data_IF_872070424013
#
_entry.id   IF_872070424013
#
_cell.length_a   1.000
_cell.length_b   1.000
_cell.length_c   1.000
_cell.angle_alpha   90.00
_cell.angle_beta   90.00
_cell.angle_gamma   90.00
#
_symmetry.space_group_name_H-M   'P 1'
#
loop_
_entity.id
_entity.type
_entity.pdbx_description
1 polymer ?
#
# COMPACT_ATOMS: atom_id res chain seq x y z
N UNK A 1 -8.42 14.39 -40.67
CA UNK A 1 -9.23 13.63 -41.80
C UNK A 1 -10.50 13.07 -41.37
N UNK A 2 -11.21 13.06 -41.79
CA UNK A 2 -12.98 12.90 -41.75
C UNK A 2 -12.64 10.82 -42.12
N UNK A 3 -12.53 10.12 -41.05
CA UNK A 3 -12.12 8.53 -41.59
C UNK A 3 -13.85 7.83 -41.24
N UNK A 4 -14.58 7.11 -42.07
CA UNK A 4 -15.56 6.76 -41.82
C UNK A 4 -15.34 5.30 -40.77
N UNK A 5 -16.16 5.17 -39.96
CA UNK A 5 -15.56 3.69 -38.67
C UNK A 5 -15.38 2.57 -40.07
N UNK A 6 -16.19 2.74 -40.73
CA UNK A 6 -15.88 1.24 -42.04
C UNK A 6 -14.47 1.18 -42.32
N UNK A 7 -13.52 2.61 -42.89
CA UNK A 7 -12.34 2.55 -42.83
C UNK A 7 -11.54 2.14 -41.86
N UNK A 8 -11.77 2.62 -40.70
CA UNK A 8 -11.17 2.18 -39.34
C UNK A 8 -10.91 0.71 -39.09
N UNK A 9 -12.52 0.68 -39.04
CA UNK A 9 -12.24 -1.25 -39.25
C UNK A 9 -11.14 -2.02 -40.05
N UNK A 10 -11.20 -1.78 -41.10
CA UNK A 10 -10.79 -2.73 -42.04
C UNK A 10 -9.17 -1.97 -42.02
N UNK A 11 -8.68 -1.05 -41.73
CA UNK A 11 -7.11 -0.48 -41.32
C UNK A 11 -6.83 -0.87 -39.84
N UNK A 12 -7.64 -1.10 -39.33
CA UNK A 12 -6.81 -1.59 -37.86
C UNK A 12 -7.71 -2.62 -37.32
N UNK A 13 -8.36 -3.72 -37.96
CA UNK A 13 -8.87 -4.91 -36.95
C UNK A 13 -10.39 -4.77 -35.99
N UNK A 14 -10.04 -3.49 -35.52
CA UNK A 14 -10.96 -3.06 -34.62
C UNK A 14 -12.17 -3.54 -34.56
N UNK A 15 -13.00 -3.84 -33.71
CA UNK A 15 -14.41 -4.64 -34.04
C UNK A 15 -15.59 -3.15 -34.08
N UNK A 16 -16.04 -2.47 -35.17
CA UNK A 16 -17.42 -1.36 -35.53
C UNK A 16 -17.97 -1.19 -34.53
N UNK A 17 -18.59 -2.15 -33.26
CA UNK A 17 -19.00 -1.45 -32.51
C UNK A 17 -18.30 -0.93 -31.32
N UNK A 18 -16.79 -1.26 -31.38
CA UNK A 18 -16.04 -0.61 -30.48
C UNK A 18 -15.53 0.83 -31.18
N UNK A 19 -15.72 0.40 -32.13
CA UNK A 19 -15.07 2.46 -33.11
C UNK A 19 -16.76 2.99 -32.60
N UNK A 20 -17.52 3.23 -33.47
CA UNK A 20 -18.75 3.72 -32.72
C UNK A 20 -19.07 3.75 -31.53
N UNK A 21 -18.66 3.03 -30.83
CA UNK A 21 -19.04 3.38 -28.69
C UNK A 21 -18.02 4.74 -28.35
N UNK A 22 -16.49 4.48 -29.14
CA UNK A 22 -15.49 5.52 -29.06
C UNK A 22 -15.57 6.86 -29.57
N UNK A 23 -16.48 6.74 -31.24
CA UNK A 23 -16.67 8.11 -31.00
C UNK A 23 -18.16 8.50 -30.62
N UNK A 24 -18.93 7.76 -30.27
CA UNK A 24 -20.21 8.08 -28.94
C UNK A 24 -19.21 8.96 -27.93
N UNK A 25 -18.51 8.01 -27.26
CA UNK A 25 -17.71 8.38 -26.03
C UNK A 25 -17.26 9.79 -25.92
N UNK A 26 -16.60 9.82 -27.48
CA UNK A 26 -16.23 10.98 -27.79
C UNK A 26 -16.50 12.26 -27.92
N UNK A 27 -17.74 12.35 -28.60
CA UNK A 27 -18.85 13.08 -28.56
C UNK A 27 -19.27 13.81 -27.48
N UNK A 28 -19.69 12.84 -26.78
CA UNK A 28 -20.29 12.70 -25.26
C UNK A 28 -18.92 13.91 -24.11
N UNK A 29 -18.02 12.90 -24.22
CA UNK A 29 -17.35 13.40 -23.00
C UNK A 29 -15.99 14.01 -23.79
N UNK A 30 -15.77 14.44 -25.08
CA UNK A 30 -14.35 15.16 -25.78
C UNK A 30 -13.09 13.91 -25.28
N UNK A 31 -13.19 12.96 -24.38
CA UNK A 31 -12.35 12.03 -23.87
C UNK A 31 -12.55 10.58 -23.98
N UNK A 32 -10.81 9.99 -23.98
CA UNK A 32 -10.98 8.32 -24.43
C UNK A 32 -10.50 7.85 -23.17
N UNK A 33 -10.10 8.74 -21.83
CA UNK A 33 -9.90 7.93 -20.44
C UNK A 33 -10.69 7.17 -20.17
N UNK A 34 -10.10 5.77 -19.77
CA UNK A 34 -10.80 4.86 -18.94
C UNK A 34 -11.33 5.59 -17.78
N UNK A 35 -12.46 4.75 -17.47
CA UNK A 35 -12.67 5.40 -15.89
C UNK A 35 -11.89 4.13 -15.16
N UNK A 36 -11.46 4.67 -13.95
CA UNK A 36 -10.75 4.00 -12.84
C UNK A 36 -11.83 2.82 -12.72
N UNK A 37 -10.43 1.58 -12.42
CA UNK A 37 -10.97 0.25 -12.04
C UNK A 37 -11.63 0.21 -10.31
N UNK A 38 -13.09 -0.33 -10.62
CA UNK A 38 -13.20 -0.57 -9.09
C UNK A 38 -12.50 -1.96 -8.24
N UNK A 39 -11.40 -1.30 -8.42
CA UNK A 39 -10.58 -2.23 -7.40
C UNK A 39 -11.12 -2.99 -6.25
N UNK A 40 -11.21 -4.26 -5.77
CA UNK A 40 -11.75 -4.68 -4.51
C UNK A 40 -10.71 -4.04 -2.88
N UNK A 41 -11.36 -3.18 -2.11
CA UNK A 41 -10.40 -2.83 -1.37
C UNK A 41 -9.86 -3.72 -0.55
N UNK A 42 -8.35 -3.06 -0.87
CA UNK A 42 -7.31 -4.05 -0.45
C UNK A 42 -6.90 -3.68 1.26
N UNK A 43 -7.49 -4.74 2.15
CA UNK A 43 -7.03 -4.88 3.44
C UNK A 43 -6.08 -5.25 3.87
N UNK A 44 -6.10 -3.89 4.54
CA UNK A 44 -4.68 -3.56 5.35
C UNK A 44 -3.84 -4.72 5.85
N UNK A 45 -2.65 -5.47 5.00
CA UNK A 45 -2.12 -6.39 5.75
C UNK A 45 -1.58 -6.03 7.25
N UNK A 46 -2.10 -6.76 7.87
CA UNK A 46 -0.99 -6.80 9.61
C UNK A 46 0.25 -6.45 9.84
N UNK A 47 0.64 -4.64 10.05
CA UNK A 47 1.47 -4.89 10.44
C UNK A 47 0.86 -3.73 11.58
N UNK A 48 0.84 -3.94 12.59
CA UNK A 48 1.10 -3.55 13.99
C UNK A 48 0.00 -2.29 13.77
N UNK A 49 -0.88 -1.85 14.76
CA UNK A 49 -1.43 -0.89 15.35
C UNK A 49 -1.64 -1.09 16.42
N UNK A 50 -0.75 -2.06 17.65
CA UNK A 50 -0.38 -2.44 19.27
C UNK A 50 0.06 -1.12 19.74
N UNK A 51 -0.89 -0.44 20.08
CA UNK A 51 -0.98 0.26 21.23
C UNK A 51 -1.74 1.77 21.22
N UNK A 52 -2.81 1.63 20.81
CA UNK A 52 -3.68 2.62 21.01
C UNK A 52 -4.47 2.59 22.57
N UNK A 53 -3.68 3.06 23.59
CA UNK A 53 -3.88 2.96 24.89
C UNK A 53 -4.49 4.18 24.77
N UNK A 54 -5.88 4.35 24.31
CA UNK A 54 -6.68 5.36 25.38
C UNK A 54 -5.92 6.91 25.83
N UNK A 55 -5.10 7.31 24.19
CA UNK A 55 -4.71 8.62 24.75
C UNK A 55 -5.26 9.66 23.47
N UNK A 56 -5.32 10.97 24.52
CA UNK A 56 -5.88 11.95 23.25
C UNK A 56 -4.82 12.81 22.75
N UNK A 57 -3.38 12.20 22.09
CA UNK A 57 -2.73 12.79 21.90
C UNK A 57 -1.97 11.62 20.60
N UNK A 58 -1.46 12.32 19.79
CA UNK A 58 -0.70 11.89 18.31
C UNK A 58 -0.03 10.77 19.08
N UNK A 59 -0.14 9.96 17.90
CA UNK A 59 1.15 8.85 18.23
C UNK A 59 2.77 9.17 18.02
N UNK A 60 2.87 10.75 17.47
CA UNK A 60 4.21 11.12 17.02
C UNK A 60 4.52 12.51 18.34
N UNK A 61 3.45 12.65 19.03
CA UNK A 61 3.90 13.07 20.33
C UNK A 61 4.50 12.08 21.47
N UNK A 62 3.63 10.99 21.37
CA UNK A 62 4.30 9.98 21.83
C UNK A 62 5.52 9.11 22.10
N UNK A 63 5.61 8.90 20.81
CA UNK A 63 7.28 8.58 20.19
C UNK A 63 8.02 9.78 20.46
N UNK A 64 7.75 10.97 20.38
CA UNK A 64 8.98 12.40 21.17
C UNK A 64 9.13 12.04 22.51
N UNK A 65 8.21 12.39 22.70
CA UNK A 65 8.25 11.88 24.00
C UNK A 65 9.23 10.49 25.30
N UNK A 66 8.77 9.34 24.33
CA UNK A 66 9.51 8.03 24.80
C UNK A 66 11.06 8.06 24.72
N UNK A 67 10.97 8.70 23.45
CA UNK A 67 12.74 9.25 22.47
C UNK A 67 13.23 10.11 23.78
N UNK A 68 12.52 11.18 24.05
CA UNK A 68 13.60 12.07 25.00
C UNK A 68 13.82 11.53 26.31
N UNK A 69 12.82 10.56 26.79
CA UNK A 69 13.04 9.63 27.93
C UNK A 69 14.29 8.36 27.52
N UNK A 70 14.94 8.13 26.49
CA UNK A 70 15.71 7.31 26.02
C UNK A 70 15.01 5.75 25.72
N UNK A 71 13.69 5.62 25.91
CA UNK A 71 13.31 4.26 25.44
C UNK A 71 13.40 4.09 23.67
N UNK A 72 13.76 2.81 23.72
CA UNK A 72 14.70 2.27 22.44
C UNK A 72 13.33 1.20 22.12
N UNK A 73 12.72 1.20 20.65
CA UNK A 73 11.98 0.32 19.87
C UNK A 73 13.00 -0.28 19.27
N UNK A 74 13.36 -1.34 20.29
CA UNK A 74 14.59 -1.84 19.74
C UNK A 74 14.42 -3.56 20.68
N UNK A 75 14.51 -4.55 20.13
CA UNK A 75 13.80 -6.06 20.95
C UNK A 75 15.58 -6.14 21.41
N UNK A 76 14.73 -6.69 22.86
CA UNK A 76 16.56 -6.49 23.61
C UNK A 76 17.44 -8.20 23.39
N UNK A 77 18.78 -7.81 22.90
CA UNK A 77 19.82 -8.90 21.93
C UNK A 77 19.47 -10.74 23.27
N UNK A 78 19.52 -11.01 22.59
CA UNK A 78 19.53 -12.70 22.75
C UNK A 78 20.26 -12.57 23.98
N UNK A 79 19.82 -13.32 25.28
CA UNK A 79 20.69 -13.68 26.03
C UNK A 79 21.69 -15.24 25.76
N UNK A 80 22.83 -15.68 25.37
CA UNK A 80 22.91 -17.28 25.43
C UNK A 80 22.36 -17.75 26.67
N UNK A 81 22.15 -18.63 26.64
CA UNK A 81 22.05 -19.49 28.01
C UNK A 81 22.92 -20.34 28.79
N UNK A 82 23.50 -19.82 29.54
CA UNK A 82 24.67 -20.34 30.36
C UNK A 82 24.89 -21.93 30.64
N UNK A 83 25.92 -22.11 30.33
CA UNK A 83 25.81 -23.50 30.80
C UNK A 83 25.85 -23.53 32.61
N UNK A 84 25.97 -25.03 33.04
CA UNK A 84 26.10 -24.94 34.24
C UNK A 84 27.66 -24.53 34.63
N UNK A 85 28.70 -24.87 34.23
CA UNK A 85 29.71 -24.55 34.44
C UNK A 85 30.30 -23.27 34.42
N UNK A 86 29.76 -22.76 33.48
CA UNK A 86 29.89 -21.31 33.21
C UNK A 86 28.92 -20.41 34.41
N UNK A 87 28.21 -21.12 34.91
CA UNK A 87 27.32 -20.63 35.97
C UNK A 87 27.92 -20.63 37.24
N UNK A 88 28.53 -21.68 37.50
CA UNK A 88 29.82 -21.60 38.81
C UNK A 88 31.34 -21.24 38.52
N UNK A 89 31.78 -20.64 37.42
CA UNK A 89 32.70 -19.60 37.17
C UNK A 89 32.72 -18.53 37.49
N UNK A 90 31.56 -17.74 37.29
CA UNK A 90 31.29 -16.46 37.64
C UNK A 90 30.77 -16.20 39.18
N UNK A 91 30.46 -17.16 40.22
CA UNK A 91 30.08 -17.32 41.42
C UNK A 91 31.27 -17.55 42.53
N UNK A 92 32.70 -18.25 41.75
CA UNK A 92 33.71 -18.15 42.56
C UNK A 92 34.66 -16.65 42.07
#
# INVERSE_FOLDING_TARGET
GIRSASLIHRETNIPLSTICYNIDKLKQTGSLKHRGENRRPRVPGGKEKKLLVNTFVSTSTISRHLHKYGYKNVLPQSTHMLTSDEKQRRVQ
#
